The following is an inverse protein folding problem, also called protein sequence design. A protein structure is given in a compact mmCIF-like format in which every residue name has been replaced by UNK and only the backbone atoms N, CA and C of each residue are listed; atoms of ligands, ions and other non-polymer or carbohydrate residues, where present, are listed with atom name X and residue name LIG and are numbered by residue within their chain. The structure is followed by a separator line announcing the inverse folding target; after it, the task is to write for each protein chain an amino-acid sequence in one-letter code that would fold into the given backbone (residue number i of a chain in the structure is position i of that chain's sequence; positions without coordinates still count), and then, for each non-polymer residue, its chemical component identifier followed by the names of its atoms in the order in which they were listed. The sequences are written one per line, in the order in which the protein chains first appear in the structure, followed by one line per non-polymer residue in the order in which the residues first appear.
data_IF_157552901678
#
_entry.id   IF_157552901678
#
_cell.length_a   1.000
_cell.length_b   1.000
_cell.length_c   1.000
_cell.angle_alpha   90.00
_cell.angle_beta   90.00
_cell.angle_gamma   90.00
#
_symmetry.space_group_name_H-M   'P 1'
#
loop_
_entity.id
_entity.type
_entity.pdbx_description
1 polymer ?
#
# COMPACT_ATOMS: atom_id res chain seq x y z
N UNK A 1 -4.91 -55.29 9.26
CA UNK A 1 -5.31 -54.21 9.98
C UNK A 1 -6.07 -53.41 8.84
N UNK A 2 -7.47 -52.42 9.54
CA UNK A 2 -8.20 -51.14 8.70
C UNK A 2 -7.03 -49.79 9.06
N UNK A 3 -6.85 -49.31 8.21
CA UNK A 3 -5.45 -47.67 8.21
C UNK A 3 -5.95 -46.36 8.16
N UNK A 4 -7.72 -46.33 8.52
CA UNK A 4 -8.11 -44.78 8.18
C UNK A 4 -8.73 -43.97 9.74
N UNK A 5 -8.00 -44.01 10.68
CA UNK A 5 -8.15 -42.99 11.45
C UNK A 5 -8.67 -42.01 11.39
N UNK A 6 -8.52 -41.17 10.26
CA UNK A 6 -8.45 -40.10 10.13
C UNK A 6 -10.37 -39.18 10.07
N UNK A 7 -11.20 -39.88 9.32
CA UNK A 7 -12.68 -40.30 9.32
C UNK A 7 -12.75 -40.08 10.82
N UNK A 8 -12.32 -40.45 11.81
CA UNK A 8 -13.26 -40.38 13.08
C UNK A 8 -12.71 -39.08 13.85
N UNK A 9 -11.59 -38.55 13.72
CA UNK A 9 -11.10 -37.37 14.06
C UNK A 9 -12.04 -35.63 13.73
N UNK A 10 -12.36 -35.14 14.45
CA UNK A 10 -13.53 -33.51 14.30
C UNK A 10 -12.68 -33.15 13.59
N UNK A 11 -11.15 -32.48 13.65
CA UNK A 11 -10.16 -32.03 12.78
C UNK A 11 -10.38 -32.27 11.21
N UNK A 12 -10.57 -33.47 11.10
CA UNK A 12 -10.09 -34.03 9.50
C UNK A 12 -11.45 -33.26 8.05
N UNK A 13 -10.26 -32.34 7.77
CA UNK A 13 -10.75 -31.58 6.50
C UNK A 13 -12.24 -32.36 5.68
N UNK A 14 -11.50 -33.42 5.62
CA UNK A 14 -12.69 -34.40 4.54
C UNK A 14 -13.51 -34.76 4.91
N UNK A 15 -14.35 -34.93 6.31
CA UNK A 15 -15.58 -34.74 6.91
C UNK A 15 -16.44 -33.95 6.16
N UNK A 16 -17.49 -34.39 5.70
CA UNK A 16 -18.75 -33.70 5.41
C UNK A 16 -19.44 -32.77 5.96
N UNK A 17 -19.38 -32.87 7.33
CA UNK A 17 -19.63 -31.85 8.35
C UNK A 17 -18.36 -30.30 8.30
N UNK A 18 -17.56 -30.75 7.82
CA UNK A 18 -16.22 -30.27 7.76
C UNK A 18 -16.52 -28.65 6.56
N UNK A 19 -16.55 -29.53 5.50
CA UNK A 19 -16.75 -28.82 4.45
C UNK A 19 -17.81 -27.87 4.44
N UNK A 20 -19.13 -28.41 4.95
CA UNK A 20 -20.31 -27.42 4.98
C UNK A 20 -20.09 -26.29 6.02
N UNK A 21 -19.25 -26.57 7.37
CA UNK A 21 -18.86 -25.35 7.86
C UNK A 21 -17.72 -24.14 6.85
N UNK A 22 -17.26 -24.58 6.34
CA UNK A 22 -16.70 -23.73 5.50
C UNK A 22 -17.25 -22.99 3.95
N UNK A 23 -17.93 -23.93 3.21
CA UNK A 23 -18.76 -23.60 2.41
C UNK A 23 -19.86 -22.26 3.20
N UNK A 24 -20.66 -22.78 4.21
CA UNK A 24 -21.30 -21.81 5.00
C UNK A 24 -20.20 -20.10 5.19
N UNK A 25 -19.45 -20.50 5.51
CA UNK A 25 -17.93 -19.54 6.24
C UNK A 25 -17.64 -18.74 4.66
N UNK A 26 -17.84 -19.25 3.59
CA UNK A 26 -16.91 -18.79 2.36
C UNK A 26 -18.52 -17.87 1.81
N UNK A 27 -19.47 -18.68 1.74
CA UNK A 27 -20.39 -17.91 1.34
C UNK A 27 -20.83 -16.60 2.10
N UNK A 28 -20.89 -16.40 3.60
CA UNK A 28 -20.97 -15.30 4.47
C UNK A 28 -19.61 -14.36 4.32
N UNK A 29 -18.49 -14.85 3.77
CA UNK A 29 -17.90 -14.37 3.17
C UNK A 29 -17.87 -13.46 2.12
N UNK A 30 -18.07 -14.43 1.21
CA UNK A 30 -18.68 -13.68 -0.27
C UNK A 30 -19.84 -13.43 -0.20
N UNK A 31 -20.78 -13.04 0.52
CA UNK A 31 -21.98 -12.73 0.56
C UNK A 31 -21.83 -10.61 1.09
N UNK A 32 -20.72 -10.88 2.05
CA UNK A 32 -20.46 -9.56 2.29
C UNK A 32 -19.44 -8.81 0.93
N UNK A 33 -18.59 -9.35 0.66
CA UNK A 33 -17.69 -9.23 -0.66
C UNK A 33 -18.40 -8.48 -1.48
N UNK A 34 -19.77 -9.02 -1.98
CA UNK A 34 -20.38 -8.61 -2.72
C UNK A 34 -21.49 -7.36 -2.07
N UNK A 35 -21.98 -7.38 -0.82
CA UNK A 35 -22.67 -5.80 -0.93
C UNK A 35 -21.60 -5.07 -0.23
N UNK A 36 -20.54 -5.10 -0.51
CA UNK A 36 -19.37 -3.90 -0.86
C UNK A 36 -19.16 -3.50 -1.96
N UNK A 37 -18.61 -4.49 -3.14
CA UNK A 37 -19.22 -4.28 -4.59
C UNK A 37 -19.85 -3.78 -4.95
N UNK A 38 -21.29 -4.01 -4.52
CA UNK A 38 -22.16 -3.20 -5.01
C UNK A 38 -22.26 -2.28 -4.79
N UNK A 39 -22.30 -1.57 -3.47
CA UNK A 39 -21.97 -0.43 -2.69
C UNK A 39 -20.54 0.41 -3.83
N UNK A 40 -19.70 -0.01 -3.95
CA UNK A 40 -18.54 0.65 -5.02
C UNK A 40 -19.18 0.93 -6.51
N UNK A 41 -19.68 -0.06 -6.81
CA UNK A 41 -20.44 -0.20 -8.13
C UNK A 41 -21.77 1.00 -8.53
N UNK A 42 -22.34 1.30 -7.24
CA UNK A 42 -23.59 1.89 -6.90
C UNK A 42 -22.43 3.60 -7.06
N UNK A 43 -21.46 3.51 -6.22
CA UNK A 43 -21.29 5.26 -6.08
C UNK A 43 -20.32 5.34 -7.56
N UNK A 44 -19.63 4.14 -8.28
CA UNK A 44 -19.32 4.61 -9.40
C UNK A 44 -20.06 5.18 -10.56
N UNK A 45 -21.41 4.37 -10.54
CA UNK A 45 -22.10 4.57 -11.56
C UNK A 45 -22.79 5.98 -10.96
N UNK A 46 -23.33 6.52 -9.97
CA UNK A 46 -23.57 7.80 -9.18
C UNK A 46 -22.79 8.36 -9.94
N UNK A 47 -21.10 8.72 -9.59
CA UNK A 47 -20.12 9.25 -10.18
C UNK A 47 -20.16 9.53 -11.68
N UNK A 48 -20.12 8.52 -12.45
CA UNK A 48 -20.33 8.61 -13.97
C UNK A 48 -21.51 9.49 -14.34
N UNK A 49 -22.59 9.23 -13.68
CA UNK A 49 -23.74 9.88 -14.11
C UNK A 49 -23.87 11.34 -13.95
N UNK A 50 -23.11 11.64 -12.47
CA UNK A 50 -23.12 13.16 -12.21
C UNK A 50 -21.81 13.54 -13.38
N UNK A 51 -20.98 13.13 -13.41
CA UNK A 51 -19.97 13.50 -14.67
C UNK A 51 -20.19 13.89 -15.90
N UNK A 52 -21.61 13.22 -16.38
CA UNK A 52 -21.95 13.55 -17.38
C UNK A 52 -23.35 14.48 -17.30
N UNK A 53 -23.76 14.60 -16.15
CA UNK A 53 -25.00 15.37 -16.21
C UNK A 53 -23.84 16.81 -15.75
N UNK A 54 -22.76 17.01 -15.49
CA UNK A 54 -22.11 18.55 -14.83
C UNK A 54 -22.35 18.61 -13.43
N UNK A 55 -22.10 17.73 -13.35
CA UNK A 55 -22.52 17.81 -11.54
C UNK A 55 -21.66 17.70 -10.70
N UNK A 56 -21.31 18.09 -9.71
CA UNK A 56 -20.17 17.63 -8.59
C UNK A 56 -20.55 16.10 -8.14
N UNK A 57 -18.97 15.68 -8.47
CA UNK A 57 -18.97 13.81 -7.83
C UNK A 57 -18.82 13.63 -6.89
N UNK A 58 -19.95 12.57 -6.36
CA UNK A 58 -20.26 12.40 -4.98
C UNK A 58 -18.69 12.04 -4.02
N UNK A 59 -19.15 12.29 -2.91
CA UNK A 59 -17.93 11.73 -2.17
C UNK A 59 -17.65 10.34 -1.85
N UNK A 60 -16.77 9.81 -1.94
CA UNK A 60 -16.27 8.65 -1.69
C UNK A 60 -17.35 7.94 -0.38
N UNK A 61 -17.67 6.67 -0.78
CA UNK A 61 -18.12 5.47 0.96
C UNK A 61 -16.84 5.74 1.69
N UNK A 62 -16.96 6.05 3.23
CA UNK A 62 -16.36 5.39 4.12
C UNK A 62 -15.39 3.90 3.62
N UNK A 63 -14.19 3.24 3.71
CA UNK A 63 -13.68 2.35 4.12
C UNK A 63 -14.38 1.49 4.68
N UNK A 64 -14.84 0.75 4.48
CA UNK A 64 -15.50 -0.64 5.33
C UNK A 64 -14.67 -1.39 6.07
N UNK A 65 -14.09 -1.30 7.50
CA UNK A 65 -13.36 -2.09 8.41
C UNK A 65 -14.41 -3.43 8.18
N UNK A 66 -13.38 -4.37 7.86
CA UNK A 66 -13.64 -6.15 8.29
C UNK A 66 -13.61 -5.93 9.70
N UNK A 67 -14.83 -6.35 10.18
CA UNK A 67 -14.64 -6.66 11.95
C UNK A 67 -14.11 -7.79 12.49
N UNK A 68 -13.53 -8.59 11.31
CA UNK A 68 -12.01 -10.31 11.65
C UNK A 68 -10.73 -9.13 11.48
N UNK A 69 -10.63 -8.12 11.49
CA UNK A 69 -9.21 -7.18 11.60
C UNK A 69 -8.59 -7.37 12.98
N UNK A 70 -9.76 -6.54 13.40
CA UNK A 70 -9.49 -6.46 14.72
C UNK A 70 -9.36 -7.21 15.79
N UNK A 71 -9.57 -8.58 15.82
CA UNK A 71 -9.21 -9.13 16.58
C UNK A 71 -7.77 -10.05 16.24
N UNK A 72 -7.13 -9.70 14.92
CA UNK A 72 -6.14 -10.04 14.79
C UNK A 72 -4.99 -8.79 15.58
N UNK A 73 -5.18 -7.55 15.22
CA UNK A 73 -4.41 -6.29 15.69
C UNK A 73 -4.44 -7.10 17.54
N UNK A 74 -5.24 -7.48 17.70
CA UNK A 74 -5.15 -7.16 19.73
C UNK A 74 -4.16 -8.22 19.82
N UNK A 75 -4.43 -9.49 18.75
CA UNK A 75 -2.93 -10.45 19.38
C UNK A 75 -1.73 -10.19 19.10
N UNK A 76 -1.16 -9.52 18.50
CA UNK A 76 0.08 -8.89 18.04
C UNK A 76 0.84 -7.78 18.93
N UNK A 77 -0.37 -6.95 20.06
CA UNK A 77 -0.04 -6.45 21.00
C UNK A 77 0.42 -6.95 22.27
N UNK A 78 0.20 -8.30 22.74
CA UNK A 78 0.23 -9.05 23.57
C UNK A 78 1.81 -8.94 23.96
N UNK A 79 2.62 -8.45 23.20
CA UNK A 79 4.45 -8.70 23.73
C UNK A 79 4.74 -7.20 24.23
N UNK A 80 4.01 -6.31 24.33
CA UNK A 80 4.58 -5.30 25.05
C UNK A 80 3.73 -4.03 25.72
N UNK A 81 2.42 -4.90 26.11
CA UNK A 81 1.52 -3.89 27.45
C UNK A 81 2.12 -4.54 28.62
N UNK A 82 1.73 -3.14 29.45
CA UNK A 82 2.69 -3.38 30.75
C UNK A 82 1.81 -3.78 31.63
N UNK A 83 2.74 -5.32 31.86
CA UNK A 83 1.62 -5.73 32.71
C UNK A 83 0.51 -5.27 33.34
N UNK A 84 -0.91 -5.37 32.28
CA UNK A 84 -2.43 -5.37 33.17
C UNK A 84 -2.38 -3.70 33.84
N UNK A 85 -2.43 -2.96 33.25
CA UNK A 85 -2.89 -1.35 34.11
C UNK A 85 -4.77 -1.69 34.63
N UNK A 86 -4.11 -2.41 35.64
CA UNK A 86 -5.71 -2.49 36.67
C UNK A 86 -7.13 -1.38 36.65
N UNK A 87 -8.64 -2.24 36.01
CA UNK A 87 -9.41 -1.28 36.49
C UNK A 87 -9.59 -0.41 37.86
N UNK A 88 -9.44 0.77 38.04
CA UNK A 88 -10.18 1.09 39.07
C UNK A 88 -11.21 1.02 39.55
N UNK A 89 -11.74 0.93 40.89
CA UNK A 89 -13.62 0.71 41.55
C UNK A 89 -13.96 1.62 40.64
N UNK A 90 -15.08 1.04 40.20
CA UNK A 90 -16.04 2.14 39.62
C UNK A 90 -15.70 3.09 37.84
N UNK A 91 -14.86 2.27 37.56
CA UNK A 91 -14.37 2.60 35.90
C UNK A 91 -15.02 1.94 34.99
N UNK A 92 -15.62 2.87 34.22
CA UNK A 92 -16.27 2.20 32.58
C UNK A 92 -14.88 1.62 31.72
N UNK A 93 -15.83 0.75 30.76
CA UNK A 93 -14.25 0.52 29.98
C UNK A 93 -13.87 1.48 28.82
N UNK A 94 -15.11 2.38 28.88
CA UNK A 94 -15.01 3.23 27.88
C UNK A 94 -13.92 4.57 28.66
N UNK A 95 -13.92 4.71 30.37
CA UNK A 95 -13.67 5.75 31.11
C UNK A 95 -12.22 5.37 31.12
N UNK A 96 -11.88 3.97 31.00
CA UNK A 96 -10.38 3.11 31.19
C UNK A 96 -9.72 3.72 30.35
N UNK A 97 -10.34 3.49 28.91
CA UNK A 97 -9.83 3.74 27.23
C UNK A 97 -9.59 5.02 27.39
N UNK A 98 -10.46 5.88 27.79
CA UNK A 98 -10.26 7.67 27.39
C UNK A 98 -8.73 8.18 28.46
N UNK A 99 -9.01 7.20 29.74
CA UNK A 99 -7.19 7.64 30.67
C UNK A 99 -6.33 7.26 29.95
N UNK A 100 -6.51 6.46 29.48
CA UNK A 100 -5.29 5.56 28.80
C UNK A 100 -4.68 6.68 27.51
N UNK A 101 -5.65 7.06 26.92
CA UNK A 101 -5.68 7.71 25.20
C UNK A 101 -4.86 9.05 26.03
N UNK A 102 -5.11 9.84 26.96
CA UNK A 102 -4.51 10.40 27.88
C UNK A 102 -2.99 10.49 28.08
N UNK A 103 -2.82 9.52 28.84
CA UNK A 103 -1.59 9.40 29.33
C UNK A 103 -0.27 8.80 28.30
N UNK A 104 -0.93 8.38 27.19
CA UNK A 104 -0.09 8.28 26.05
C UNK A 104 0.05 9.25 25.23
N UNK A 105 -1.16 10.59 24.89
CA UNK A 105 -1.10 11.59 24.30
C UNK A 105 -0.30 12.79 25.70
N UNK A 106 0.04 12.39 26.60
CA UNK A 106 1.62 13.21 27.49
C UNK A 106 2.42 12.68 27.18
N UNK A 107 2.81 11.18 27.00
CA UNK A 107 3.70 10.85 27.15
C UNK A 107 4.16 11.29 25.26
N UNK A 108 3.56 10.54 24.75
CA UNK A 108 3.51 11.89 23.23
C UNK A 108 4.35 13.29 23.16
N UNK A 109 3.83 14.07 23.66
CA UNK A 109 3.60 15.43 24.15
C UNK A 109 5.41 15.58 24.47
N UNK A 110 5.29 14.59 25.64
CA UNK A 110 6.86 15.03 26.37
C UNK A 110 7.74 14.70 25.44
N UNK A 111 7.66 13.50 25.08
CA UNK A 111 8.70 12.81 23.96
C UNK A 111 9.09 13.61 22.82
N UNK A 112 7.97 14.69 22.67
CA UNK A 112 8.20 15.55 20.95
C UNK A 112 8.95 16.87 21.83
N UNK A 113 8.75 17.29 23.25
CA UNK A 113 9.40 18.14 23.71
C UNK A 113 10.73 18.18 23.82
N UNK A 114 10.98 16.64 24.59
CA UNK A 114 12.38 16.31 24.71
C UNK A 114 13.24 16.34 23.38
N UNK A 115 12.29 15.62 22.57
CA UNK A 115 13.14 15.76 20.94
C UNK A 115 13.10 17.30 20.23
N UNK A 116 12.52 18.25 20.78
CA UNK A 116 12.90 19.67 20.69
C UNK A 116 13.54 20.26 21.50
N UNK A 117 13.86 19.75 22.44
CA UNK A 117 15.45 20.22 23.50
C UNK A 117 16.54 19.55 23.16
N UNK A 118 16.65 18.78 22.64
CA UNK A 118 18.19 18.34 22.36
C UNK A 118 18.56 19.34 20.97
N UNK A 119 19.44 19.79 21.47
CA UNK A 119 19.99 20.99 19.98
C UNK A 119 19.99 19.52 18.71
N UNK A 120 19.32 19.96 17.52
CA UNK A 120 19.99 19.63 16.32
C UNK A 120 21.83 19.87 16.28
N UNK A 121 22.46 18.79 16.10
CA UNK A 121 23.78 19.49 15.70
C UNK A 121 24.35 20.36 14.86
N UNK A 122 24.05 21.02 15.08
CA UNK A 122 24.76 22.49 14.52
C UNK A 122 26.13 22.49 14.89
N UNK A 123 26.70 22.13 14.02
CA UNK A 123 28.11 21.75 12.99
C UNK A 123 28.73 22.96 13.56
N UNK A 124 29.04 23.17 14.46
CA UNK A 124 29.79 24.49 15.22
C UNK A 124 31.27 24.16 14.76
N UNK A 125 31.67 23.79 13.10
CA UNK A 125 32.84 23.98 12.50
C UNK A 125 33.09 25.04 11.94
N UNK A 126 33.93 25.77 12.25
CA UNK A 126 34.73 26.99 11.72
C UNK A 126 34.27 27.02 9.75
N UNK A 127 33.78 27.33 9.28
CA UNK A 127 33.67 27.10 8.04
C UNK A 127 34.87 27.82 6.94
N UNK A 128 35.54 28.34 7.77
CA UNK A 128 37.17 28.60 7.35
C UNK A 128 38.03 28.16 8.36
N UNK A 129 39.54 27.91 7.53
CA UNK A 129 40.59 27.54 8.61
C UNK A 129 41.14 29.19 9.05
N UNK A 130 42.08 29.17 10.13
CA UNK A 130 42.69 30.19 10.40
C UNK A 130 43.40 30.67 9.51
N UNK A 131 43.55 30.55 8.25
CA UNK A 131 44.28 31.32 7.14
C UNK A 131 43.11 31.94 6.33
N UNK A 132 42.05 31.73 6.63
CA UNK A 132 41.20 32.59 5.36
C UNK A 132 40.61 31.75 4.86
N UNK A 133 41.03 29.99 4.13
CA UNK A 133 40.68 29.59 3.33
C UNK A 133 39.18 28.62 3.97
N UNK A 134 38.14 28.56 2.82
CA UNK A 134 37.41 27.74 2.83
C UNK A 134 37.74 26.35 2.81
N UNK A 135 36.80 25.93 4.33
CA UNK A 135 37.66 24.32 4.60
C UNK A 135 36.45 23.63 3.49
N UNK A 136 36.59 22.69 3.22
CA UNK A 136 35.99 21.99 2.24
C UNK A 136 35.88 20.61 3.03
N UNK A 137 36.93 20.33 3.85
CA UNK A 137 36.81 19.10 4.73
C UNK A 137 36.94 19.57 5.71
N UNK A 138 36.26 19.64 6.57
CA UNK A 138 35.79 19.95 7.98
C UNK A 138 36.57 19.24 8.88
N UNK A 139 38.06 19.08 10.13
CA UNK A 139 38.40 18.28 10.46
C UNK A 139 37.51 17.80 11.59
N UNK A 140 36.67 17.40 11.80
CA UNK A 140 35.66 16.45 12.68
C UNK A 140 36.63 16.66 13.64
N UNK A 141 36.67 17.56 14.85
CA UNK A 141 37.57 17.83 15.89
C UNK A 141 37.52 16.65 16.30
N UNK A 142 39.31 16.20 17.21
CA UNK A 142 39.29 15.11 17.96
C UNK A 142 38.42 14.68 19.29
N UNK A 143 37.52 15.56 19.26
CA UNK A 143 36.17 15.30 20.64
C UNK A 143 35.57 14.59 19.28
N UNK A 144 34.57 15.02 18.23
CA UNK A 144 33.92 14.22 17.85
C UNK A 144 34.25 12.64 17.03
N UNK A 145 35.18 12.33 16.61
CA UNK A 145 36.23 11.29 16.49
C UNK A 145 36.32 10.28 17.79
N UNK A 146 36.34 10.92 18.76
CA UNK A 146 36.16 9.96 20.05
C UNK A 146 34.97 9.85 20.63
N UNK A 147 33.93 10.64 20.52
CA UNK A 147 32.94 10.30 20.62
C UNK A 147 32.05 9.47 19.88
N UNK A 148 32.48 8.85 18.69
CA UNK A 148 31.99 8.24 17.43
C UNK A 148 32.44 6.85 17.66
N UNK A 149 33.61 6.66 18.69
CA UNK A 149 34.59 5.42 18.96
C UNK A 149 33.94 5.17 20.07
N UNK A 150 33.32 6.33 20.77
CA UNK A 150 32.80 5.01 21.92
C UNK A 150 31.50 4.94 21.82
N UNK A 151 30.76 5.68 21.17
CA UNK A 151 29.30 5.06 20.66
C UNK A 151 29.29 3.57 19.69
N UNK A 152 30.58 3.27 18.83
CA UNK A 152 30.73 2.26 18.33
C UNK A 152 31.24 1.21 18.95
N UNK A 153 31.66 1.15 20.49
CA UNK A 153 32.08 0.09 21.18
C UNK A 153 30.81 0.10 21.80
N UNK A 154 29.93 0.79 21.98
CA UNK A 154 28.81 0.40 23.01
C UNK A 154 27.71 0.01 21.75
N UNK A 155 27.92 0.11 20.43
CA UNK A 155 26.84 -0.68 19.42
C UNK A 155 27.23 -2.17 19.39
N UNK A 156 28.45 -2.36 19.52
CA UNK A 156 29.15 -4.14 19.67
C UNK A 156 28.50 -4.61 20.94
N UNK A 157 28.82 -3.76 22.43
CA UNK A 157 27.77 -4.73 23.17
C UNK A 157 26.44 -4.64 22.89
N UNK A 158 24.98 -4.17 22.40
CA UNK A 158 24.13 -4.17 21.72
C UNK A 158 23.82 -5.06 21.09
N UNK A 159 24.75 -5.83 20.18
CA UNK A 159 24.51 -6.54 19.68
C UNK A 159 24.25 -8.32 19.37
N UNK A 160 25.38 -8.16 21.20
CA UNK A 160 25.72 -9.59 21.87
C UNK A 160 24.09 -9.88 22.43
N UNK A 161 23.55 -8.66 23.11
CA UNK A 161 22.16 -9.28 23.55
C UNK A 161 21.13 -9.17 22.94
N UNK A 162 21.37 -9.45 21.63
CA UNK A 162 20.12 -9.66 20.59
C UNK A 162 19.71 -10.92 21.15
N UNK A 163 18.18 -10.87 21.11
CA UNK A 163 17.31 -12.58 21.81
C UNK A 163 17.30 -12.82 19.96
N UNK A 164 17.61 -14.45 20.11
CA UNK A 164 17.21 -15.19 18.98
C UNK A 164 16.19 -14.63 18.07
N UNK A 165 15.12 -14.07 18.32
CA UNK A 165 13.59 -13.96 17.46
C UNK A 165 14.04 -12.67 17.00
N UNK A 166 15.34 -12.06 17.26
CA UNK A 166 15.45 -10.72 16.44
C UNK A 166 17.01 -10.72 14.76
N UNK A 167 16.78 -12.34 15.07
CA UNK A 167 17.77 -12.79 13.86
C UNK A 167 16.87 -13.16 12.78
N UNK A 168 15.50 -13.69 13.61
CA UNK A 168 14.34 -14.20 12.41
C UNK A 168 14.10 -13.33 11.90
N UNK A 169 13.53 -12.41 12.41
CA UNK A 169 12.76 -11.02 11.90
C UNK A 169 13.75 -10.34 11.05
N UNK A 170 15.14 -10.39 11.42
CA UNK A 170 16.08 -9.75 10.26
C UNK A 170 15.97 -10.61 8.55
N UNK A 171 15.72 -11.95 9.16
CA UNK A 171 15.92 -12.80 8.20
C UNK A 171 14.65 -12.40 7.04
N UNK A 172 13.83 -12.67 7.96
CA UNK A 172 12.45 -11.86 7.06
C UNK A 172 12.07 -11.04 6.01
N UNK A 173 12.95 -9.91 6.74
CA UNK A 173 13.47 -8.90 6.27
C UNK A 173 14.17 -8.50 5.24
N UNK A 174 15.08 -9.32 4.96
CA UNK A 174 16.04 -9.70 4.03
C UNK A 174 14.96 -10.59 2.92
N UNK A 175 14.12 -11.59 2.92
CA UNK A 175 13.24 -12.29 2.14
C UNK A 175 12.41 -11.27 1.77
N UNK A 176 12.16 -11.02 2.27
CA UNK A 176 10.54 -9.44 1.91
C UNK A 176 11.24 -8.66 0.53
N UNK A 177 12.70 -8.10 1.01
CA UNK A 177 13.58 -7.24 0.34
C UNK A 177 13.61 -8.36 -1.05
N UNK A 178 13.88 -9.58 -0.85
CA UNK A 178 14.49 -9.94 -2.14
C UNK A 178 13.04 -10.66 -2.69
N UNK A 179 12.21 -10.95 -2.48
CA UNK A 179 10.90 -10.82 -3.32
C UNK A 179 10.40 -9.83 -3.88
N UNK A 180 10.40 -8.78 -3.21
CA UNK A 180 10.17 -7.16 -4.14
C UNK A 180 11.14 -7.09 -4.89
N UNK A 181 12.25 -7.51 -5.01
CA UNK A 181 13.33 -7.25 -6.20
C UNK A 181 12.96 -8.26 -7.39
N UNK A 182 12.84 -9.57 -6.57
CA UNK A 182 12.38 -10.35 -7.69
C UNK A 182 11.22 -10.18 -8.34
N UNK A 183 10.14 -9.87 -7.81
CA UNK A 183 8.82 -8.94 -8.22
C UNK A 183 9.10 -7.99 -9.50
N UNK A 184 9.97 -7.38 -9.23
CA UNK A 184 10.47 -5.89 -10.13
C UNK A 184 11.15 -6.64 -10.97
N UNK A 185 12.46 -7.32 -10.93
CA UNK A 185 13.34 -8.66 -12.27
C UNK A 185 11.68 -8.52 -12.99
N UNK A 186 11.12 -9.66 -12.64
CA UNK A 186 9.96 -10.13 -13.38
C UNK A 186 9.05 -9.30 -14.17
N UNK A 187 8.68 -8.15 -13.45
CA UNK A 187 8.20 -6.88 -13.97
C UNK A 187 8.55 -6.67 -15.10
N UNK A 188 10.14 -6.32 -15.17
CA UNK A 188 11.12 -5.88 -16.15
C UNK A 188 11.34 -6.86 -17.28
N UNK A 189 11.19 -7.86 -17.21
CA UNK A 189 11.42 -9.12 -18.36
C UNK A 189 10.15 -9.58 -18.37
N UNK A 190 8.86 -8.86 -18.33
CA UNK A 190 7.38 -9.28 -18.51
C UNK A 190 7.23 -7.99 -19.52
N UNK A 191 7.76 -7.42 -19.46
CA UNK A 191 7.38 -5.71 -19.95
C UNK A 191 7.56 -5.83 -21.41
N UNK A 192 8.96 -5.81 -21.66
CA UNK A 192 9.59 -6.88 -23.58
C UNK A 192 8.41 -7.70 -24.08
N UNK A 193 8.04 -8.47 -23.56
CA UNK A 193 7.42 -9.41 -23.72
C UNK A 193 5.70 -9.19 -24.33
N UNK A 194 5.11 -8.46 -23.01
CA UNK A 194 4.05 -7.79 -23.33
C UNK A 194 3.92 -6.79 -24.82
N UNK A 195 5.13 -6.44 -24.88
CA UNK A 195 5.22 -5.23 -25.38
C UNK A 195 5.48 -5.85 -27.06
N UNK A 196 6.35 -6.92 -27.40
CA UNK A 196 5.87 -7.55 -28.19
C UNK A 196 4.91 -8.41 -28.64
N UNK A 197 4.29 -8.87 -27.68
CA UNK A 197 2.98 -8.93 -28.15
C UNK A 197 1.72 -8.44 -28.87
N UNK A 198 2.27 -6.92 -28.10
CA UNK A 198 0.80 -5.49 -28.10
C UNK A 198 1.43 -5.52 -29.75
N UNK A 199 2.93 -5.63 -30.38
CA UNK A 199 3.50 -5.31 -31.65
C UNK A 199 2.93 -6.14 -32.91
N UNK A 200 2.28 -7.33 -32.46
CA UNK A 200 2.03 -8.58 -33.72
C UNK A 200 0.50 -7.61 -33.86
N UNK A 201 0.52 -6.81 -35.04
CA UNK A 201 -0.41 -6.59 -35.77
C UNK A 201 -1.58 -7.81 -36.24
N UNK A 202 -2.69 -7.64 -35.33
CA UNK A 202 -3.60 -8.86 -36.05
C UNK A 202 -3.61 -8.70 -37.25
N UNK A 203 -4.53 -10.12 -37.82
CA UNK A 203 -5.16 -9.94 -38.92
C UNK A 203 -6.03 -9.28 -39.61
N UNK A 204 -7.01 -8.99 -38.16
CA UNK A 204 -8.28 -7.71 -37.94
C UNK A 204 -7.57 -6.61 -38.48
N UNK A 205 -6.51 -5.83 -37.75
CA UNK A 205 -5.19 -4.67 -37.54
C UNK A 205 -5.27 -3.86 -38.54
N UNK A 206 -4.69 -5.43 -39.71
CA UNK A 206 -4.05 -5.13 -41.02
C UNK A 206 -5.75 -5.29 -42.12
N UNK A 207 -6.59 -5.99 -42.03
CA UNK A 207 -7.49 -5.35 -42.55
C UNK A 207 -8.57 -3.87 -42.32
N UNK A 208 -7.89 -3.76 -41.29
CA UNK A 208 -8.88 -2.26 -40.37
C UNK A 208 -7.72 -1.19 -41.32
N UNK A 209 -6.37 -1.21 -41.58
CA UNK A 209 -5.62 -0.45 -41.86
C UNK A 209 -5.76 -0.29 -43.38
N UNK A 210 -6.28 -1.77 -44.19
CA UNK A 210 -6.47 -1.74 -45.53
C UNK A 210 -7.52 -1.01 -45.58
N UNK A 211 -8.53 -1.58 -45.14
CA UNK A 211 -10.14 -0.70 -45.38
C UNK A 211 -10.15 1.16 -45.17
N UNK A 212 -9.42 1.59 -43.98
CA UNK A 212 -8.84 3.33 -43.85
C UNK A 212 -8.04 3.34 -44.68
N UNK A 213 -6.94 2.79 -45.51
CA UNK A 213 -5.98 3.47 -46.66
C UNK A 213 -7.23 3.46 -47.79
N UNK A 214 -8.02 2.04 -48.09
CA UNK A 214 -8.84 2.43 -49.67
C UNK A 214 -9.79 3.33 -48.76
N UNK A 215 -10.46 3.49 -47.72
CA UNK A 215 -11.50 4.64 -48.22
C UNK A 215 -10.98 5.90 -48.20
N UNK A 216 -9.40 6.54 -47.65
CA UNK A 216 -8.98 7.63 -48.39
C UNK A 216 -8.46 8.00 -49.40
N UNK A 217 -8.55 6.65 -50.49
CA UNK A 217 -8.72 7.00 -51.75
C UNK A 217 -9.28 7.37 -52.76
N UNK A 218 -10.78 6.45 -52.69
CA UNK A 218 -12.00 7.33 -53.35
C UNK A 218 -13.00 8.27 -52.87
N UNK A 219 -12.12 9.18 -51.93
CA UNK A 219 -12.99 11.15 -51.15
C UNK A 219 -12.52 11.65 -52.20
N UNK A 220 -12.92 12.14 -53.92
CA UNK A 220 -12.46 13.02 -54.35
C UNK A 220 -13.34 13.97 -54.25
N UNK A 221 -12.46 15.16 -54.12
CA UNK A 221 -12.93 16.57 -53.48
C UNK A 221 -13.39 17.15 -54.37
N UNK A 222 -13.31 17.20 -55.63
CA UNK A 222 -14.11 17.58 -56.28
C UNK A 222 -15.76 17.29 -56.48
N UNK A 223 -16.21 15.99 -56.18
CA UNK A 223 -17.67 15.62 -55.95
C UNK A 223 -18.53 16.16 -55.14
N UNK A 224 -18.16 16.71 -54.22
CA UNK A 224 -18.84 17.10 -52.68
C UNK A 224 -19.10 18.82 -53.46
N UNK A 225 -18.03 19.15 -54.28
CA UNK A 225 -17.99 20.94 -55.01
C UNK A 225 -19.49 20.78 -55.92
N UNK A 226 -19.37 19.65 -56.39
CA UNK A 226 -20.67 19.82 -57.94
C UNK A 226 -21.43 19.26 -57.21
N UNK A 227 -22.13 18.44 -56.24
CA UNK A 227 -23.11 18.51 -55.54
C UNK A 227 -23.79 19.31 -54.77
N UNK A 228 -22.97 20.29 -54.27
CA UNK A 228 -22.70 21.73 -53.05
C UNK A 228 -23.86 22.72 -53.91
N UNK A 229 -23.46 22.73 -55.09
CA UNK A 229 -23.87 23.88 -56.37
C UNK A 229 -25.17 24.10 -56.68
N UNK A 230 -26.24 22.78 -56.59
CA UNK A 230 -27.71 22.37 -56.82
C UNK A 230 -28.62 23.21 -55.90
N UNK A 231 -28.22 23.71 -54.83
CA UNK A 231 -28.93 24.04 -53.76
C UNK A 231 -29.35 25.93 -53.51
N UNK A 232 -28.82 26.67 -54.47
CA UNK A 232 -28.80 28.19 -54.32
C UNK A 232 -29.34 28.74 -55.89
N UNK A 233 -30.29 27.79 -56.49
CA UNK A 233 -30.99 28.71 -57.10
C UNK A 233 -32.27 28.33 -57.22
N UNK A 234 -32.95 28.32 -56.43
CA UNK A 234 -34.32 28.36 -56.60
C UNK A 234 -35.56 29.75 -55.43
N UNK A 235 -35.10 31.12 -55.85
CA UNK A 235 -36.89 31.54 -55.32
C UNK A 235 -36.27 33.30 -55.77
N UNK A 236 -36.70 33.83 -56.69
CA UNK A 236 -36.96 34.76 -56.87
C UNK A 236 -38.63 34.64 -57.89
#
# INVERSE_FOLDING_TARGET
MPLHLLGKKKWDVYRPENKERVRRDEEAAEARKKEVEKRQRDYESARRIAKLSGERSPTPPPPVEDERTHQSRDSTSHGRDHKRRRRMRGEDDTDRDIRYAREEAEAAASAREAAHARPKPSSSAPLFDREGHIDLFPEASRAVRRAERSDERDAGRKRKERPWYAEERREERKERKEERKERKRKRREERPRQAEEELQWTEADQKRWEATCFKGIARDPLEDIIKGTAHFNKKK
#
